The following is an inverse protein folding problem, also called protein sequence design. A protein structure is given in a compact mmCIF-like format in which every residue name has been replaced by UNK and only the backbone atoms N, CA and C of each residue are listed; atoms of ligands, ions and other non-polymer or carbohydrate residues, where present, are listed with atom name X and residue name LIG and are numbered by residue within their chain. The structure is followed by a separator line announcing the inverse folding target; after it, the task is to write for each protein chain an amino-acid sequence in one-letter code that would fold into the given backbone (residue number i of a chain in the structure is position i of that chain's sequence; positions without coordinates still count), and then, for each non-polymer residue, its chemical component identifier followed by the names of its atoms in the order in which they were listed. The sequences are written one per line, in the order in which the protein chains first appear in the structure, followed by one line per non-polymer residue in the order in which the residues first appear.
data_IF_366347846442
#
_entry.id   IF_366347846442
#
_cell.length_a   1.000
_cell.length_b   1.000
_cell.length_c   1.000
_cell.angle_alpha   90.00
_cell.angle_beta   90.00
_cell.angle_gamma   90.00
#
_symmetry.space_group_name_H-M   'P 1'
#
loop_
_entity.id
_entity.type
_entity.pdbx_description
1 polymer ?
#
# COMPACT_ATOMS: atom_id res chain seq x y z
N UNK A 1 -1.04 18.16 10.69
CA UNK A 1 -2.65 18.53 10.25
C UNK A 1 -1.69 19.27 8.66
N UNK A 2 -2.24 17.95 7.72
CA UNK A 2 -2.22 18.94 6.02
C UNK A 2 -3.14 20.09 5.78
N UNK A 3 -2.93 20.65 5.06
CA UNK A 3 -3.33 21.75 4.42
C UNK A 3 -5.04 21.22 3.76
N UNK A 4 -6.09 21.75 4.51
CA UNK A 4 -7.32 21.33 4.12
C UNK A 4 -7.79 22.17 2.45
N UNK A 5 -7.78 21.44 1.27
CA UNK A 5 -7.59 21.93 -0.28
C UNK A 5 -9.11 22.96 0.46
N UNK A 6 -8.98 24.51 -0.79
CA UNK A 6 -9.89 25.16 -0.37
C UNK A 6 -11.52 24.52 -0.62
N UNK A 7 -12.73 24.78 0.01
CA UNK A 7 -13.95 24.18 0.29
C UNK A 7 -14.40 24.19 -1.15
N UNK A 8 -14.28 25.10 -2.01
CA UNK A 8 -14.82 24.73 -3.75
C UNK A 8 -13.61 23.52 -4.61
N UNK A 9 -12.64 23.35 -3.93
CA UNK A 9 -12.33 21.80 -4.53
C UNK A 9 -12.56 20.17 -4.43
N UNK A 10 -13.05 20.87 -2.54
CA UNK A 10 -13.53 19.34 -1.39
C UNK A 10 -14.37 18.15 -2.63
N UNK A 11 -15.17 18.81 -3.21
CA UNK A 11 -16.08 17.40 -4.16
C UNK A 11 -14.94 17.36 -5.12
N UNK A 12 -14.06 17.91 -5.50
CA UNK A 12 -12.80 16.87 -6.72
C UNK A 12 -12.15 16.05 -5.88
N UNK A 13 -11.70 16.65 -4.88
CA UNK A 13 -10.65 15.87 -4.17
C UNK A 13 -11.45 14.71 -3.54
N UNK A 14 -12.58 14.97 -3.05
CA UNK A 14 -13.58 13.21 -2.54
C UNK A 14 -13.73 12.66 -3.41
N UNK A 15 -13.82 13.16 -5.23
CA UNK A 15 -13.92 12.37 -6.47
C UNK A 15 -12.48 11.52 -6.66
N UNK A 16 -11.30 12.08 -6.14
CA UNK A 16 -9.98 11.18 -6.32
C UNK A 16 -9.66 10.79 -5.28
N UNK A 17 -10.31 10.42 -4.22
CA UNK A 17 -9.88 9.91 -3.39
C UNK A 17 -11.08 8.58 -3.86
N UNK A 18 -10.51 7.62 -3.85
CA UNK A 18 -10.70 5.91 -4.23
C UNK A 18 -10.78 5.24 -2.51
N UNK A 19 -11.33 5.52 -1.77
CA UNK A 19 -11.45 4.47 -0.70
C UNK A 19 -11.93 3.34 -1.16
N UNK A 20 -11.62 2.26 -1.57
CA UNK A 20 -11.65 0.71 -2.27
C UNK A 20 -12.15 0.17 -0.61
N UNK A 21 -13.23 0.17 -0.22
CA UNK A 21 -13.69 -0.27 0.55
C UNK A 21 -14.02 -1.67 0.42
N UNK A 22 -12.79 -2.54 1.21
CA UNK A 22 -12.96 -3.87 1.38
C UNK A 22 -14.24 -4.56 1.38
N UNK A 23 -14.92 -5.96 0.36
CA UNK A 23 -16.21 -6.30 -0.06
C UNK A 23 -16.10 -6.35 1.72
N UNK A 24 -17.17 -6.37 2.21
CA UNK A 24 -18.05 -6.84 3.52
C UNK A 24 -17.34 -8.18 4.12
N UNK A 25 -16.60 -8.65 4.78
CA UNK A 25 -15.78 -9.36 5.93
C UNK A 25 -16.70 -10.65 5.91
N UNK A 26 -18.24 -10.59 5.95
CA UNK A 26 -19.00 -11.44 5.82
C UNK A 26 -19.32 -12.06 4.81
N UNK A 27 -19.53 -11.40 3.58
CA UNK A 27 -19.94 -12.08 2.38
C UNK A 27 -18.39 -12.97 1.83
N UNK A 28 -17.14 -12.49 1.95
CA UNK A 28 -15.92 -12.86 1.17
C UNK A 28 -15.81 -14.01 2.14
N UNK A 29 -16.06 -13.92 3.37
CA UNK A 29 -15.64 -15.38 4.13
C UNK A 29 -15.96 -16.26 4.05
N UNK A 30 -17.94 -16.02 3.83
CA UNK A 30 -18.75 -17.65 3.89
C UNK A 30 -18.78 -17.99 2.33
N UNK A 31 -18.33 -17.03 1.49
CA UNK A 31 -18.92 -17.30 -0.11
C UNK A 31 -17.58 -18.72 -0.59
N UNK A 32 -17.90 -19.59 -1.09
CA UNK A 32 -17.19 -21.05 -1.24
C UNK A 32 -15.45 -20.27 -2.45
N UNK A 33 -14.76 -20.60 -2.33
CA UNK A 33 -13.73 -20.75 -2.98
C UNK A 33 -14.25 -20.55 -4.73
N UNK A 34 -14.42 -19.37 -5.40
CA UNK A 34 -14.70 -19.33 -6.99
C UNK A 34 -15.68 -18.39 -6.89
N UNK A 35 -16.87 -18.23 -6.02
CA UNK A 35 -18.05 -17.36 -5.99
C UNK A 35 -17.95 -15.99 -5.41
N UNK A 36 -16.57 -15.41 -5.01
CA UNK A 36 -16.84 -14.73 -3.98
C UNK A 36 -16.35 -13.82 -5.42
N UNK A 37 -17.19 -12.65 -5.22
CA UNK A 37 -17.24 -11.27 -6.31
C UNK A 37 -16.46 -10.29 -5.37
N UNK A 38 -15.59 -9.89 -6.11
CA UNK A 38 -14.74 -8.59 -5.60
C UNK A 38 -14.53 -7.58 -6.74
N UNK A 39 -14.78 -6.18 -6.02
CA UNK A 39 -14.63 -5.42 -7.38
C UNK A 39 -13.51 -5.47 -7.86
N UNK A 40 -13.56 -4.90 -8.84
CA UNK A 40 -12.07 -4.42 -10.41
C UNK A 40 -11.05 -3.49 -9.27
N UNK A 41 -10.04 -4.65 -9.06
CA UNK A 41 -9.02 -3.83 -8.27
C UNK A 41 -7.98 -2.98 -8.84
N UNK A 42 -7.40 -1.98 -8.72
CA UNK A 42 -6.54 -1.11 -8.62
C UNK A 42 -5.27 -1.34 -9.95
N UNK A 43 -5.47 -0.89 -11.21
CA UNK A 43 -4.13 -0.93 -11.68
C UNK A 43 -2.97 -1.24 -11.03
N UNK A 44 -2.27 -2.43 -10.94
CA UNK A 44 -0.88 -3.06 -10.16
C UNK A 44 -1.59 -3.77 -8.52
N UNK A 45 -2.64 -3.47 -8.59
CA UNK A 45 -3.13 -4.27 -7.70
C UNK A 45 -3.83 -5.57 -7.98
N UNK A 46 -3.92 -6.63 -6.87
CA UNK A 46 -4.93 -7.65 -6.49
C UNK A 46 -5.77 -8.20 -5.37
N UNK A 47 -7.20 -8.62 -5.37
CA UNK A 47 -7.71 -9.34 -4.66
C UNK A 47 -7.03 -10.38 -3.96
N UNK A 48 -6.82 -11.14 -3.00
CA UNK A 48 -6.71 -12.14 -2.18
C UNK A 48 -7.71 -12.08 -0.83
N UNK A 49 -8.31 -13.27 -0.52
CA UNK A 49 -9.17 -13.31 0.82
C UNK A 49 -9.60 -11.47 1.11
N UNK A 50 -9.41 -11.43 1.72
CA UNK A 50 -10.23 -10.16 2.30
C UNK A 50 -9.43 -8.89 2.01
N UNK A 51 -8.32 -8.75 1.68
CA UNK A 51 -7.13 -7.81 1.07
C UNK A 51 -6.83 -7.13 -0.41
N UNK A 52 -7.03 -6.07 -0.66
CA UNK A 52 -6.38 -5.41 -1.51
C UNK A 52 -4.88 -5.56 -1.75
N UNK A 53 -4.09 -6.84 -2.36
CA UNK A 53 -2.41 -6.64 -2.65
C UNK A 53 -1.79 -5.76 -3.62
N UNK A 54 -0.72 -5.13 -3.42
CA UNK A 54 -0.29 -4.35 -3.90
C UNK A 54 0.61 -5.27 -4.82
N UNK A 55 0.53 -5.11 -6.21
CA UNK A 55 1.79 -6.20 -7.15
C UNK A 55 2.85 -5.18 -6.93
N UNK A 56 4.12 -5.68 -6.37
CA UNK A 56 5.45 -4.95 -6.13
C UNK A 56 6.12 -4.61 -7.50
N UNK A 57 6.72 -3.60 -7.85
CA UNK A 57 6.96 -3.52 -9.21
C UNK A 57 8.72 -2.25 -8.69
N UNK A 58 10.16 -2.54 -9.08
CA UNK A 58 10.90 -2.03 -9.06
C UNK A 58 10.77 -0.87 -9.15
N UNK A 59 11.42 0.27 -7.94
CA UNK A 59 11.34 1.68 -8.67
C UNK A 59 11.22 2.44 -7.26
N UNK A 60 10.99 4.03 -7.36
CA UNK A 60 11.13 4.53 -5.69
C UNK A 60 9.45 5.12 -5.42
N UNK A 61 9.25 4.72 -4.12
CA UNK A 61 7.93 5.12 -3.77
C UNK A 61 8.15 5.71 -2.12
N UNK A 62 6.96 6.29 -2.01
CA UNK A 62 6.82 6.43 -0.65
C UNK A 62 5.55 5.92 0.29
N UNK A 63 6.44 4.69 1.11
CA UNK A 63 5.02 3.91 2.38
C UNK A 63 5.21 4.92 3.29
N UNK A 64 3.61 4.77 3.41
CA UNK A 64 3.52 4.74 4.89
C UNK A 64 2.74 3.57 5.65
N UNK A 65 2.79 2.81 6.86
CA UNK A 65 3.02 1.95 7.22
C UNK A 65 2.20 2.14 8.40
N UNK A 66 1.13 1.36 8.70
CA UNK A 66 -0.17 1.05 9.51
C UNK A 66 0.45 0.48 10.39
N UNK A 67 0.78 -0.77 10.09
CA UNK A 67 1.48 -1.44 10.85
C UNK A 67 1.56 -3.09 10.30
N UNK A 68 1.79 -3.95 10.79
CA UNK A 68 2.40 -5.71 10.05
C UNK A 68 1.04 -6.68 11.04
N UNK A 69 0.61 -7.26 10.04
CA UNK A 69 -0.31 -8.45 10.27
C UNK A 69 -0.09 -9.85 9.24
N UNK A 70 -0.50 -10.91 10.23
CA UNK A 70 -0.79 -12.08 8.94
C UNK A 70 -1.92 -11.94 8.24
N UNK A 71 -1.69 -12.06 7.14
CA UNK A 71 -2.49 -12.22 5.70
C UNK A 71 -2.17 -13.25 4.88
N UNK A 72 -3.26 -13.86 4.48
CA UNK A 72 -3.51 -14.82 3.07
C UNK A 72 -3.17 -13.97 1.94
N UNK A 73 -2.31 -14.24 1.13
CA UNK A 73 -2.11 -13.89 -0.30
C UNK A 73 -2.48 -14.34 -1.60
N UNK A 74 -3.48 -15.61 -1.40
CA UNK A 74 -3.98 -16.51 -1.69
C UNK A 74 -3.19 -17.62 -2.30
N UNK A 75 -1.42 -17.47 -1.71
CA UNK A 75 -1.04 -18.63 -1.91
C UNK A 75 -0.45 -19.40 -0.38
N UNK A 76 -0.35 -18.44 0.50
CA UNK A 76 -0.11 -18.97 1.50
C UNK A 76 -0.24 -18.09 2.55
N UNK A 77 0.04 -18.18 4.13
CA UNK A 77 0.02 -16.81 5.28
C UNK A 77 1.47 -16.19 4.98
N UNK A 78 1.14 -15.17 5.35
CA UNK A 78 2.74 -14.42 5.26
C UNK A 78 2.41 -13.06 6.28
N UNK A 79 3.53 -12.74 7.06
CA UNK A 79 3.67 -11.27 7.33
C UNK A 79 3.19 -10.32 6.74
N UNK A 80 2.28 -9.47 6.80
CA UNK A 80 2.16 -8.58 5.54
C UNK A 80 1.55 -6.96 6.28
N UNK A 81 2.62 -5.88 5.82
CA UNK A 81 2.37 -4.64 6.16
C UNK A 81 1.10 -3.99 5.50
N UNK A 82 0.37 -3.84 6.13
CA UNK A 82 -0.76 -2.58 5.45
C UNK A 82 -0.24 -0.69 5.15
N UNK A 83 0.12 -0.42 4.12
CA UNK A 83 0.39 0.34 3.86
C UNK A 83 -0.65 1.76 2.97
N UNK A 84 -0.26 2.81 3.08
CA UNK A 84 -0.14 3.60 1.73
C UNK A 84 0.57 3.89 1.30
N UNK A 85 0.34 3.67 -0.52
CA UNK A 85 1.71 3.69 -1.46
C UNK A 85 1.64 5.34 -1.85
N UNK A 86 2.90 5.82 -2.17
CA UNK A 86 2.82 6.95 -3.21
C UNK A 86 4.15 7.06 -3.91
N UNK A 87 3.52 6.56 -5.52
CA UNK A 87 4.83 6.16 -6.44
C UNK A 87 4.18 7.31 -7.63
N UNK A 88 5.32 7.61 -8.89
CA UNK A 88 4.88 8.27 -10.12
C UNK A 88 3.54 7.13 -10.77
N UNK A 89 2.36 8.58 -10.97
CA UNK A 89 1.47 7.99 -11.87
C UNK A 89 0.35 7.11 -10.86
N UNK A 90 0.64 6.79 -9.37
CA UNK A 90 0.36 6.01 -8.28
C UNK A 90 -0.39 6.28 -7.02
N UNK A 91 -1.42 6.67 -6.53
CA UNK A 91 -1.78 6.58 -5.00
C UNK A 91 -2.70 5.76 -4.88
N UNK A 92 -2.23 5.05 -3.83
CA UNK A 92 -3.08 3.89 -2.94
C UNK A 92 -3.02 4.16 -1.51
N UNK A 93 -4.16 3.65 -0.93
CA UNK A 93 -4.26 3.90 0.55
C UNK A 93 -4.95 2.50 1.12
N UNK A 94 -4.27 1.87 2.03
CA UNK A 94 -4.74 0.77 3.22
C UNK A 94 -4.80 -0.51 1.89
N UNK A 95 -3.32 -0.46 1.17
CA UNK A 95 -3.08 -2.04 -0.06
C UNK A 95 -2.36 -2.81 1.08
N UNK A 96 -2.00 -4.21 0.89
CA UNK A 96 -1.42 -4.99 1.63
C UNK A 96 -0.23 -5.37 0.69
N UNK A 97 0.66 -5.38 1.68
CA UNK A 97 1.96 -6.23 1.16
C UNK A 97 2.58 -7.18 0.56
N UNK A 98 2.26 -8.41 -0.72
CA UNK A 98 2.82 -9.77 -0.52
C UNK A 98 3.66 -10.20 -0.56
N UNK A 99 4.65 -9.29 -0.17
CA UNK A 99 6.01 -9.82 0.31
C UNK A 99 6.34 -9.44 1.98
N UNK A 100 6.97 -11.15 2.70
CA UNK A 100 6.92 -10.76 4.08
C UNK A 100 8.54 -10.26 4.30
N UNK A 101 9.24 -9.86 3.70
CA UNK A 101 10.61 -9.15 3.03
C UNK A 101 10.18 -8.07 3.56
N UNK A 102 9.79 -7.33 2.41
CA UNK A 102 9.47 -5.97 2.00
C UNK A 102 8.67 -5.65 3.19
N UNK A 103 7.50 -6.47 3.73
CA UNK A 103 6.75 -6.03 4.64
C UNK A 103 7.18 -5.46 6.12
N UNK A 104 8.80 -6.72 6.36
CA UNK A 104 9.95 -6.70 7.21
C UNK A 104 10.88 -5.44 7.31
N UNK A 105 11.29 -5.23 6.33
CA UNK A 105 11.95 -3.68 5.78
C UNK A 105 11.74 -2.83 6.43
N UNK A 106 10.24 -2.42 5.63
CA UNK A 106 9.01 -1.27 5.95
C UNK A 106 8.72 -1.17 7.49
N UNK A 107 8.59 -2.54 7.85
CA UNK A 107 7.46 -1.95 9.53
C UNK A 107 8.75 -1.60 10.11
N UNK A 108 10.44 -0.96 9.97
CA UNK A 108 11.08 -0.46 11.02
C UNK A 108 10.64 1.05 11.31
N UNK A 109 9.65 1.54 10.17
CA UNK A 109 9.19 2.63 9.84
C UNK A 109 7.62 2.89 9.82
N UNK A 110 7.23 1.89 10.86
CA UNK A 110 5.12 1.68 11.35
C UNK A 110 5.21 3.47 12.39
N UNK A 111 4.18 3.75 11.63
CA UNK A 111 3.26 5.13 12.09
C UNK A 111 3.86 6.23 11.03
N UNK A 112 5.00 6.08 10.20
CA UNK A 112 5.80 7.69 9.79
C UNK A 112 5.89 7.16 8.04
N UNK A 113 5.48 8.20 6.78
CA UNK A 113 6.22 8.71 5.75
C UNK A 113 7.67 8.01 5.49
N UNK A 114 7.85 7.19 4.77
CA UNK A 114 9.38 6.59 4.05
C UNK A 114 9.13 6.62 2.86
N UNK A 115 10.55 7.26 2.73
CA UNK A 115 11.26 7.26 0.78
C UNK A 115 11.56 5.82 0.41
N UNK A 116 11.42 5.20 -0.17
CA UNK A 116 12.51 3.47 -0.60
C UNK A 116 12.30 3.65 -2.05
N UNK A 117 13.29 3.02 -2.24
CA UNK A 117 13.59 2.15 -3.67
C UNK A 117 13.43 0.96 -3.64
N UNK A 118 12.33 0.50 -3.54
CA UNK A 118 11.99 -1.04 -3.76
C UNK A 118 12.98 -1.65 -5.10
N UNK A 119 13.38 -2.83 -4.67
CA UNK A 119 14.00 -3.43 -5.84
C UNK A 119 13.94 -5.02 -5.61
N UNK A 120 14.58 -5.68 -6.59
CA UNK A 120 14.21 -7.11 -6.36
C UNK A 120 15.73 -7.71 -7.50
N UNK A 121 16.88 -8.24 -6.59
CA UNK A 121 17.93 -8.58 -7.15
C UNK A 121 17.98 -9.81 -8.04
N UNK A 122 17.09 -10.14 -8.63
CA UNK A 122 16.64 -11.11 -9.85
C UNK A 122 15.53 -11.74 -9.82
N UNK A 123 15.08 -12.74 -10.61
CA UNK A 123 13.56 -12.58 -10.68
C UNK A 123 13.18 -13.60 -9.33
N UNK A 124 14.06 -14.95 -8.41
CA UNK A 124 13.52 -15.71 -7.66
C UNK A 124 14.12 -14.90 -6.41
N UNK A 125 14.99 -13.71 -6.32
CA UNK A 125 15.39 -13.17 -4.65
C UNK A 125 13.82 -12.24 -4.57
N UNK A 126 14.17 -12.18 -3.04
CA UNK A 126 12.51 -11.55 -2.30
C UNK A 126 12.97 -10.23 -2.77
N UNK A 127 11.65 -9.12 -2.78
CA UNK A 127 11.39 -7.72 -2.59
C UNK A 127 12.25 -7.09 -1.47
N UNK A 128 12.63 -6.30 -1.33
CA UNK A 128 13.51 -5.53 -0.33
C UNK A 128 13.38 -3.98 -0.65
N UNK A 129 12.98 -3.17 0.29
CA UNK A 129 13.10 -1.45 0.57
C UNK A 129 14.58 -1.06 1.11
N UNK A 130 14.98 -0.53 0.28
CA UNK A 130 16.17 0.07 0.63
C UNK A 130 15.84 1.70 0.74
N UNK A 131 16.21 2.56 1.90
CA UNK A 131 15.59 3.80 2.32
C UNK A 131 16.67 4.72 1.40
N UNK A 132 15.60 5.88 0.92
CA UNK A 132 16.24 7.33 -0.20
C UNK A 132 16.07 8.12 1.24
N UNK A 133 17.57 8.72 1.44
CA UNK A 133 17.68 9.74 2.66
C UNK A 133 17.69 11.11 1.76
N UNK A 134 17.97 11.14 0.56
CA UNK A 134 17.95 12.29 0.05
C UNK A 134 17.43 12.51 -1.10
N UNK A 135 17.21 13.40 -1.49
CA UNK A 135 16.24 14.16 -2.90
C UNK A 135 14.82 14.35 -3.05
N UNK A 136 14.01 14.38 -3.87
CA UNK A 136 12.54 14.77 -4.04
C UNK A 136 12.12 13.72 -3.66
N UNK A 137 12.20 12.61 -3.17
CA UNK A 137 11.34 11.50 -2.40
C UNK A 137 11.13 11.20 -1.45
N UNK A 138 12.58 11.58 -0.77
CA UNK A 138 12.77 11.51 0.63
C UNK A 138 12.26 13.54 0.99
N UNK A 139 12.52 14.23 0.70
CA UNK A 139 11.55 15.53 0.86
C UNK A 139 10.52 15.98 1.21
N UNK A 140 9.61 14.52 0.17
CA UNK A 140 7.96 14.88 0.34
C UNK A 140 7.66 13.96 1.35
N UNK A 141 8.49 12.39 2.04
CA UNK A 141 8.28 11.90 2.88
C UNK A 141 8.60 13.01 4.16
N UNK A 142 9.46 13.62 4.91
CA UNK A 142 9.65 14.97 5.40
C UNK A 142 8.39 15.67 5.33
N UNK A 143 8.15 16.25 4.18
CA UNK A 143 6.97 17.01 4.16
C UNK A 143 5.38 16.54 4.89
N UNK A 144 5.22 15.50 4.12
CA UNK A 144 4.25 14.61 4.72
C UNK A 144 4.56 14.19 6.11
N UNK A 145 5.15 14.15 6.87
CA UNK A 145 5.02 13.81 8.37
C UNK A 145 5.53 15.30 9.14
N UNK A 146 5.63 16.14 8.86
CA UNK A 146 5.65 17.30 9.24
C UNK A 146 4.21 17.78 9.49
N UNK A 147 3.49 17.32 8.26
CA UNK A 147 1.96 17.84 7.81
C UNK A 147 1.39 16.68 8.88
N UNK A 148 1.36 15.44 9.91
CA UNK A 148 1.03 14.41 10.30
C UNK A 148 0.26 15.13 11.73
#
# INVERSE_FOLDING_TARGET
MGAVPPAEFAPLYASMRREYPPPPAVEVARAPVGTRVYPEPPAGCYWASSRLFWTPVAGDALFFVHGLDVANNGHKEIASALVDLRKVGQELDGVALPSSTLSRDLSGWTGRWVAVRVRRDGRRQPWRAVPITHGMWSEHADALNAAA
#
